data_IF_688924077916
#
_entry.id   IF_688924077916
#
_cell.length_a   1.000
_cell.length_b   1.000
_cell.length_c   1.000
_cell.angle_alpha   90.00
_cell.angle_beta   90.00
_cell.angle_gamma   90.00
#
_symmetry.space_group_name_H-M   'P 1'
#
loop_
_entity.id
_entity.type
_entity.pdbx_description
1 polymer ?
#
# COMPACT_ATOMS: atom_id res chain seq x y z
N UNK A 1 6.01 -11.75 14.97
CA UNK A 1 6.15 -10.41 14.57
C UNK A 1 5.44 -10.08 13.88
N UNK A 2 4.17 -10.16 13.55
CA UNK A 2 3.64 -9.17 12.54
C UNK A 2 3.65 -7.66 12.09
N UNK A 3 4.29 -7.18 11.52
CA UNK A 3 4.71 -5.87 11.67
C UNK A 3 3.35 -5.07 11.30
N UNK A 4 2.06 -5.38 11.41
CA UNK A 4 0.96 -4.63 11.15
C UNK A 4 0.77 -4.32 9.26
N UNK A 5 0.11 -5.40 8.87
CA UNK A 5 -0.07 -5.00 7.11
C UNK A 5 -1.27 -4.29 7.41
N UNK A 6 -1.03 -2.66 7.65
CA UNK A 6 -1.68 -1.64 7.41
C UNK A 6 -1.38 -0.98 6.38
N UNK A 7 -2.70 -0.18 6.13
CA UNK A 7 -2.78 0.58 5.10
C UNK A 7 -1.44 2.29 5.13
N UNK A 8 -1.71 2.19 6.11
CA UNK A 8 -0.41 3.27 7.04
C UNK A 8 0.44 2.68 6.96
N UNK A 9 0.78 1.36 6.82
CA UNK A 9 2.15 0.83 7.10
C UNK A 9 2.73 0.76 5.91
N UNK A 10 2.00 0.64 5.01
CA UNK A 10 2.64 0.44 3.49
C UNK A 10 2.22 1.99 2.88
N UNK A 11 2.13 2.83 3.30
CA UNK A 11 1.83 3.92 2.15
C UNK A 11 3.39 4.80 2.82
N UNK A 12 3.42 4.36 4.33
CA UNK A 12 4.86 5.28 5.02
C UNK A 12 5.99 4.28 4.13
N UNK A 13 5.83 2.81 3.98
CA UNK A 13 6.85 2.43 3.39
C UNK A 13 7.30 3.14 1.61
N UNK A 14 5.87 2.97 1.03
CA UNK A 14 6.09 3.53 -0.05
C UNK A 14 6.71 5.12 -0.44
N UNK A 15 5.95 5.95 0.78
CA UNK A 15 6.68 7.43 0.59
C UNK A 15 8.41 7.66 1.41
N UNK A 16 8.91 6.59 1.80
CA UNK A 16 10.13 6.33 2.54
C UNK A 16 11.07 5.84 1.43
N UNK A 17 10.66 5.03 -0.02
CA UNK A 17 11.50 5.06 -1.14
C UNK A 17 11.39 6.21 -1.96
N UNK A 18 10.01 7.02 -2.38
CA UNK A 18 10.33 7.76 -2.79
C UNK A 18 9.62 9.73 -2.01
N UNK A 19 10.67 9.89 -0.94
CA UNK A 19 10.34 10.82 -0.26
C UNK A 19 10.35 12.49 -0.85
N UNK A 20 10.41 12.66 -2.14
CA UNK A 20 10.40 13.87 -2.66
C UNK A 20 8.82 13.64 -3.81
N UNK A 21 8.19 12.60 -4.03
CA UNK A 21 7.43 12.77 -4.99
C UNK A 21 5.85 12.62 -4.05
N UNK A 22 5.02 13.74 -3.96
CA UNK A 22 4.15 14.10 -3.38
C UNK A 22 3.12 13.68 -4.01
N UNK A 23 2.97 14.04 -5.15
CA UNK A 23 1.72 13.63 -5.74
C UNK A 23 1.85 12.33 -6.23
N UNK A 24 2.99 11.54 -6.33
CA UNK A 24 2.83 9.89 -6.63
C UNK A 24 2.48 9.71 -5.18
N UNK A 25 2.90 9.82 -4.04
CA UNK A 25 2.44 9.42 -2.48
C UNK A 25 0.43 9.63 -2.36
N UNK A 26 0.48 10.85 -3.15
CA UNK A 26 -1.29 11.04 -2.71
C UNK A 26 -1.88 10.09 -3.58
N UNK A 27 -1.56 9.89 -5.16
CA UNK A 27 -1.84 8.86 -6.12
C UNK A 27 -2.23 7.70 -5.63
N UNK A 28 -1.17 7.16 -4.90
CA UNK A 28 -0.64 5.55 -4.10
C UNK A 28 -2.13 5.62 -2.73
N UNK A 29 -2.13 6.45 -2.19
CA UNK A 29 -3.06 6.99 -1.40
C UNK A 29 -4.32 6.96 -1.52
N UNK A 30 -4.86 7.11 -2.33
CA UNK A 30 -6.42 7.65 -3.25
C UNK A 30 -6.31 6.10 -4.00
N UNK A 31 -5.63 5.34 -4.52
CA UNK A 31 -5.93 4.06 -5.27
C UNK A 31 -5.80 3.04 -4.15
N UNK A 32 -4.78 2.82 -3.24
CA UNK A 32 -5.29 2.19 -1.96
C UNK A 32 -6.11 2.07 -1.17
N UNK A 33 -6.39 3.82 -0.78
CA UNK A 33 -7.57 3.65 0.10
C UNK A 33 -9.10 2.99 -0.52
N UNK A 34 -9.10 2.94 -1.79
CA UNK A 34 -10.23 1.95 -2.67
C UNK A 34 -9.78 0.85 -2.06
N UNK A 35 -9.29 0.10 -3.00
CA UNK A 35 -8.72 -1.36 -2.74
C UNK A 35 -8.54 -1.64 -1.70
N UNK A 36 -8.32 -0.99 -0.62
CA UNK A 36 -7.57 -1.95 0.77
C UNK A 36 -9.24 -3.12 1.02
N UNK A 37 -10.08 -2.37 1.52
CA UNK A 37 -10.94 -3.49 1.48
C UNK A 37 -11.38 -4.78 0.66
N UNK A 38 -11.01 -4.44 -0.59
CA UNK A 38 -11.05 -5.30 -1.55
C UNK A 38 -9.87 -6.33 -1.19
N UNK A 39 -8.58 -6.13 -1.35
CA UNK A 39 -7.42 -6.73 -0.44
C UNK A 39 -7.51 -7.13 0.38
N UNK A 40 -8.40 -7.11 1.59
CA UNK A 40 -8.53 -7.61 3.23
C UNK A 40 -9.39 -9.33 2.65
N UNK A 41 -10.47 -8.95 1.33
CA UNK A 41 -11.40 -10.03 1.25
C UNK A 41 -10.94 -11.14 0.21
N UNK A 42 -9.89 -9.93 -0.56
CA UNK A 42 -9.41 -11.47 -0.89
C UNK A 42 -7.69 -11.80 -1.11
N UNK A 43 -6.95 -12.54 -0.09
CA UNK A 43 -5.91 -12.42 0.19
C UNK A 43 -5.00 -12.91 -0.87
N UNK A 44 -5.51 -13.59 -1.87
CA UNK A 44 -4.51 -13.72 -3.05
C UNK A 44 -3.64 -12.92 -3.91
N UNK A 45 -4.00 -11.36 -3.80
CA UNK A 45 -3.84 -10.07 -4.45
C UNK A 45 -2.43 -9.83 -4.08
N UNK A 46 -2.33 -10.03 -2.45
CA UNK A 46 -1.23 -9.38 -1.83
C UNK A 46 0.19 -10.71 -2.07
N UNK A 47 -0.69 -11.84 -2.09
CA UNK A 47 1.11 -12.29 -2.33
C UNK A 47 1.30 -13.41 -3.96
N UNK A 48 1.02 -12.11 -4.76
CA UNK A 48 1.54 -11.69 -5.92
C UNK A 48 2.05 -10.37 -6.37
N UNK A 49 3.12 -10.03 -5.72
CA UNK A 49 4.08 -8.89 -6.02
C UNK A 49 5.00 -9.20 -7.28
N UNK A 50 4.68 -8.52 -7.92
CA UNK A 50 5.58 -8.69 -9.49
C UNK A 50 7.05 -8.99 -8.87
N UNK A 51 8.08 -9.10 -9.70
CA UNK A 51 9.81 -9.94 -9.50
C UNK A 51 10.19 -8.13 -9.38
#
# INVERSE_FOLDING_TARGET
MDQACSLESFLNRVQQRDPHQSEFAQAVREVMTTLWPFLEQNPRYRQMSLP
#
